data_IF_941617118909
#
_entry.id   IF_941617118909
#
_cell.length_a   1.000
_cell.length_b   1.000
_cell.length_c   1.000
_cell.angle_alpha   90.00
_cell.angle_beta   90.00
_cell.angle_gamma   90.00
#
_symmetry.space_group_name_H-M   'P 1'
#
loop_
_entity.id
_entity.type
_entity.pdbx_description
1 polymer ?
#
# COMPACT_ATOMS: atom_id res chain seq x y z
N UNK A 1 -26.19 64.79 -28.66
CA UNK A 1 -26.44 63.80 -28.03
C UNK A 1 -25.77 62.17 -28.03
N UNK A 2 -25.35 61.78 -27.47
CA UNK A 2 -24.59 60.24 -28.10
C UNK A 2 -25.53 59.28 -27.50
N UNK A 3 -25.74 58.31 -28.63
CA UNK A 3 -26.46 56.82 -27.86
C UNK A 3 -25.65 56.10 -28.24
N UNK A 4 -25.30 55.32 -26.68
CA UNK A 4 -24.50 54.26 -26.61
C UNK A 4 -25.44 53.36 -26.43
N UNK A 5 -25.57 52.06 -27.36
CA UNK A 5 -25.93 50.69 -26.87
C UNK A 5 -24.86 50.18 -26.01
N UNK A 6 -25.93 49.46 -25.19
CA UNK A 6 -24.87 48.09 -24.12
C UNK A 6 -25.55 46.78 -24.94
N UNK A 7 -24.50 46.12 -25.19
CA UNK A 7 -24.75 44.58 -25.57
C UNK A 7 -24.97 44.16 -24.41
N UNK A 8 -25.97 43.34 -23.99
CA UNK A 8 -26.13 42.37 -23.29
C UNK A 8 -24.90 41.00 -23.83
N UNK A 9 -24.10 40.67 -22.51
CA UNK A 9 -23.32 39.91 -22.32
C UNK A 9 -23.91 38.72 -22.11
N UNK A 10 -24.62 37.69 -22.35
CA UNK A 10 -25.28 36.04 -21.69
C UNK A 10 -24.19 35.67 -21.18
N UNK A 11 -23.71 36.01 -20.42
CA UNK A 11 -23.18 34.59 -19.52
C UNK A 11 -24.11 33.47 -19.14
N UNK A 12 -22.96 32.59 -20.31
CA UNK A 12 -23.42 30.91 -20.24
C UNK A 12 -22.62 30.72 -19.21
N UNK A 13 -23.95 30.15 -17.79
CA UNK A 13 -23.71 29.37 -16.84
C UNK A 13 -22.58 28.03 -16.94
N UNK A 14 -21.52 27.93 -16.87
CA UNK A 14 -20.82 26.34 -16.78
C UNK A 14 -21.29 25.61 -16.22
N UNK A 15 -22.00 25.20 -15.27
CA UNK A 15 -22.71 24.13 -14.40
C UNK A 15 -21.49 23.50 -14.42
N UNK A 16 -20.70 23.13 -13.44
CA UNK A 16 -19.96 22.17 -13.59
C UNK A 16 -20.90 21.02 -12.66
N UNK A 17 -20.51 19.95 -14.24
CA UNK A 17 -21.24 18.06 -14.15
C UNK A 17 -20.43 18.33 -12.76
N UNK A 18 -21.07 17.93 -11.27
CA UNK A 18 -20.05 16.64 -10.46
C UNK A 18 -20.72 15.37 -10.62
N UNK A 19 -19.59 14.99 -11.80
CA UNK A 19 -19.74 14.07 -11.91
C UNK A 19 -19.28 12.89 -10.58
N UNK A 20 -20.03 12.74 -9.96
CA UNK A 20 -19.87 10.98 -9.08
C UNK A 20 -18.98 10.70 -9.30
N UNK A 21 -18.46 9.61 -8.20
CA UNK A 21 -17.40 8.74 -8.28
C UNK A 21 -18.50 7.03 -8.88
N UNK A 22 -18.09 6.70 -9.73
CA UNK A 22 -18.64 5.23 -10.06
C UNK A 22 -18.12 4.50 -9.37
N UNK A 23 -19.58 3.33 -9.09
CA UNK A 23 -19.74 2.46 -8.54
C UNK A 23 -19.23 1.21 -8.79
N UNK A 24 -18.53 0.32 -8.44
CA UNK A 24 -17.77 -0.81 -8.86
C UNK A 24 -17.82 -1.95 -8.07
N UNK A 25 -18.09 -2.87 -8.93
CA UNK A 25 -18.42 -4.60 -8.17
C UNK A 25 -17.35 -4.36 -7.79
N UNK A 26 -16.79 -5.34 -6.45
CA UNK A 26 -15.90 -5.97 -5.92
C UNK A 26 -15.55 -7.27 -6.53
N UNK A 27 -14.73 -7.52 -6.72
CA UNK A 27 -14.09 -8.42 -7.44
C UNK A 27 -13.49 -9.49 -6.58
N UNK A 28 -13.10 -9.09 -5.49
CA UNK A 28 -12.66 -9.64 -3.98
C UNK A 28 -13.48 -9.21 -3.06
N UNK A 29 -13.88 -9.49 -1.96
CA UNK A 29 -13.98 -8.95 -0.91
C UNK A 29 -14.04 -9.79 0.60
N UNK A 30 -12.85 -11.16 0.33
CA UNK A 30 -12.57 -11.76 1.07
C UNK A 30 -11.91 -11.31 2.69
N UNK A 31 -12.34 -11.39 3.70
CA UNK A 31 -12.20 -11.30 4.48
C UNK A 31 -10.53 -11.69 5.83
N UNK A 32 -10.57 -10.83 6.39
CA UNK A 32 -9.13 -11.62 7.06
C UNK A 32 -9.27 -12.73 8.04
N UNK A 33 -8.13 -13.26 7.91
CA UNK A 33 -8.29 -14.98 8.38
C UNK A 33 -8.44 -16.49 7.55
N UNK A 34 -8.92 -15.79 5.95
CA UNK A 34 -8.96 -16.78 5.13
C UNK A 34 -8.20 -17.44 4.17
N UNK A 35 -7.02 -16.72 3.98
CA UNK A 35 -5.79 -16.41 3.58
C UNK A 35 -4.66 -16.96 4.28
N UNK A 36 -4.20 -16.59 5.43
CA UNK A 36 -3.70 -17.19 6.28
C UNK A 36 -4.05 -17.85 7.43
N UNK A 37 -2.90 -19.09 7.69
CA UNK A 37 -3.20 -20.01 8.69
C UNK A 37 -3.82 -19.10 10.22
N UNK A 38 -4.53 -19.60 10.66
CA UNK A 38 -5.38 -18.87 11.91
C UNK A 38 -4.08 -18.71 12.95
N UNK A 39 -3.37 -19.88 12.95
CA UNK A 39 -2.56 -19.87 14.34
C UNK A 39 -1.12 -19.03 14.17
N UNK A 40 -0.90 -18.84 12.98
CA UNK A 40 -0.26 -17.38 12.41
C UNK A 40 -0.47 -15.84 13.44
N UNK A 41 0.09 -15.49 14.15
CA UNK A 41 -0.15 -14.13 14.44
C UNK A 41 0.32 -13.07 13.85
N UNK A 42 0.05 -13.06 12.09
CA UNK A 42 0.46 -11.99 11.10
C UNK A 42 -0.74 -10.90 10.98
N UNK A 43 -0.32 -10.16 12.19
CA UNK A 43 -0.84 -8.59 12.68
C UNK A 43 0.34 -8.19 13.23
N UNK A 44 0.00 -6.87 12.93
CA UNK A 44 1.08 -5.28 13.60
C UNK A 44 -0.37 -4.38 14.31
N UNK A 45 -0.22 -4.36 15.87
CA UNK A 45 -1.43 -4.03 16.22
C UNK A 45 -2.76 -4.56 16.40
N UNK A 46 -2.52 -5.62 16.42
CA UNK A 46 -3.86 -6.43 15.88
C UNK A 46 -4.79 -6.27 14.79
N UNK A 47 -4.23 -5.45 13.77
CA UNK A 47 -4.58 -5.04 12.77
C UNK A 47 -3.71 -6.39 11.68
N UNK A 48 -4.92 -7.27 10.66
CA UNK A 48 -4.63 -8.25 9.85
C UNK A 48 -4.97 -7.00 8.42
N UNK A 49 -3.73 -7.89 7.63
CA UNK A 49 -4.43 -8.10 5.85
C UNK A 49 -6.00 -8.38 6.16
N UNK A 50 -7.15 -7.29 4.89
CA UNK A 50 -8.18 -8.41 5.13
C UNK A 50 -9.34 -7.39 6.02
N UNK A 51 -8.68 -6.85 6.85
CA UNK A 51 -9.68 -5.95 8.28
C UNK A 51 -10.64 -5.09 7.05
N UNK A 52 -11.80 -4.76 7.60
CA UNK A 52 -12.08 -3.29 7.21
C UNK A 52 -11.86 -2.39 7.65
N UNK A 53 -11.84 -1.02 6.90
CA UNK A 53 -12.05 0.54 7.52
C UNK A 53 -12.33 0.63 9.35
N UNK A 54 -13.39 -0.11 9.37
CA UNK A 54 -14.34 0.37 10.57
C UNK A 54 -13.51 -0.32 11.81
N UNK A 55 -13.21 -1.86 11.39
CA UNK A 55 -12.40 -2.50 12.34
C UNK A 55 -11.00 -1.78 12.70
N UNK A 56 -10.32 -1.58 11.62
CA UNK A 56 -8.93 -0.89 11.53
C UNK A 56 -8.95 0.31 12.47
N UNK A 57 -10.08 1.47 12.52
CA UNK A 57 -10.39 2.84 13.40
C UNK A 57 -10.65 2.13 14.65
N UNK A 58 -11.42 1.20 14.59
CA UNK A 58 -11.76 0.43 15.83
C UNK A 58 -10.32 0.13 17.04
N UNK A 59 -9.48 -0.88 15.79
CA UNK A 59 -8.47 -0.91 16.74
C UNK A 59 -7.75 0.15 17.15
N UNK A 60 -7.14 1.29 16.34
CA UNK A 60 -6.58 2.54 16.54
C UNK A 60 -7.10 3.01 17.46
N UNK A 61 -8.68 3.61 17.31
CA UNK A 61 -8.74 4.28 18.65
C UNK A 61 -8.75 3.67 20.04
N UNK A 62 -8.64 1.95 20.07
CA UNK A 62 -8.69 1.60 21.34
C UNK A 62 -7.01 1.52 21.71
N UNK A 63 -6.34 1.44 21.04
CA UNK A 63 -4.49 1.86 21.25
C UNK A 63 -4.38 3.19 21.51
N UNK A 64 -5.09 4.08 21.05
CA UNK A 64 -4.79 6.22 21.09
C UNK A 64 -6.16 6.48 21.34
N UNK A 65 -6.63 6.45 22.51
CA UNK A 65 -8.08 7.00 22.96
C UNK A 65 -7.81 8.70 22.95
N UNK A 66 -6.41 8.57 23.13
CA UNK A 66 -6.48 10.11 23.44
C UNK A 66 -6.21 11.29 22.27
N UNK A 67 -6.05 10.02 21.19
CA UNK A 67 -5.70 10.72 19.93
C UNK A 67 -6.65 11.93 19.12
N UNK A 68 -6.26 12.88 18.32
CA UNK A 68 -7.88 13.33 18.03
C UNK A 68 -8.68 12.58 16.86
N UNK A 69 -7.66 12.10 16.26
CA UNK A 69 -7.63 11.43 15.07
C UNK A 69 -7.10 10.13 13.87
N UNK A 70 -7.93 9.61 13.89
CA UNK A 70 -7.28 8.52 12.77
C UNK A 70 -7.48 9.63 11.56
N UNK A 71 -6.93 9.51 10.99
CA UNK A 71 -6.98 10.39 9.29
C UNK A 71 -7.55 9.65 8.17
N UNK A 72 -8.22 9.82 6.72
CA UNK A 72 -8.23 9.29 5.64
C UNK A 72 -7.81 10.24 5.29
N UNK A 73 -6.88 9.37 4.10
CA UNK A 73 -6.24 9.63 2.98
C UNK A 73 -7.18 9.26 2.09
N UNK A 74 -7.72 9.60 1.24
CA UNK A 74 -9.10 9.71 -0.04
C UNK A 74 -7.79 9.64 -1.28
N UNK A 75 -7.64 8.87 -2.05
CA UNK A 75 -7.56 8.31 -3.49
C UNK A 75 -8.30 8.75 -4.45
N UNK A 76 -8.78 9.76 -4.79
CA UNK A 76 -9.25 10.08 -5.98
C UNK A 76 -8.73 10.34 -7.53
N UNK A 77 -9.08 9.79 -8.08
CA UNK A 77 -8.57 10.10 -10.15
C UNK A 77 -9.48 9.88 -10.66
N UNK A 78 -9.34 10.54 -11.87
CA UNK A 78 -9.80 10.66 -12.97
C UNK A 78 -9.21 10.30 -14.10
N UNK A 79 -9.83 9.16 -15.43
CA UNK A 79 -9.05 8.77 -16.38
C UNK A 79 -10.37 9.22 -17.42
N UNK A 80 -9.76 9.83 -18.68
CA UNK A 80 -10.44 9.94 -19.86
C UNK A 80 -10.04 9.27 -21.11
N UNK A 81 -10.81 8.52 -21.87
CA UNK A 81 -10.25 7.86 -23.16
C UNK A 81 -10.45 9.03 -24.13
N UNK A 82 -9.45 8.70 -25.54
CA UNK A 82 -9.85 10.00 -26.48
C UNK A 82 -11.43 10.03 -26.85
N UNK A 83 -12.03 8.54 -26.83
CA UNK A 83 -13.76 9.00 -27.27
C UNK A 83 -14.42 9.29 -26.36
N UNK A 84 -13.98 10.33 -25.49
CA UNK A 84 -14.39 10.88 -24.37
C UNK A 84 -15.28 10.28 -23.02
N UNK A 85 -15.07 8.83 -23.00
CA UNK A 85 -15.77 7.96 -21.77
C UNK A 85 -14.55 8.47 -20.89
N UNK A 86 -15.00 9.12 -19.54
CA UNK A 86 -14.34 9.15 -18.21
C UNK A 86 -15.16 7.89 -17.22
N UNK A 87 -13.87 7.86 -16.71
CA UNK A 87 -13.63 6.91 -15.48
C UNK A 87 -13.26 7.85 -13.97
N UNK A 88 -14.19 8.16 -13.18
CA UNK A 88 -13.67 8.59 -11.72
C UNK A 88 -14.18 7.26 -10.41
N UNK A 89 -12.69 7.36 -9.82
CA UNK A 89 -12.86 6.93 -8.90
C UNK A 89 -12.30 7.41 -7.54
N UNK A 90 -13.21 7.27 -5.91
CA UNK A 90 -12.61 7.99 -5.05
C UNK A 90 -12.97 7.28 -3.60
N UNK A 91 -11.81 6.66 -3.15
CA UNK A 91 -12.15 5.71 -1.61
C UNK A 91 -10.83 6.27 -0.64
N UNK A 92 -11.07 5.69 0.50
CA UNK A 92 -10.15 5.77 1.41
C UNK A 92 -9.15 5.04 0.98
N UNK A 93 -7.52 5.09 0.51
CA UNK A 93 -6.54 4.72 0.31
C UNK A 93 -5.63 4.25 2.01
N UNK A 94 -5.80 5.15 2.74
CA UNK A 94 -4.94 4.92 3.77
C UNK A 94 -5.54 5.78 5.30
N UNK A 95 -5.43 4.89 6.24
CA UNK A 95 -5.98 5.36 7.48
C UNK A 95 -4.94 5.53 8.32
N UNK A 96 -4.43 6.74 8.46
CA UNK A 96 -3.21 7.45 9.59
C UNK A 96 -3.31 7.92 10.66
N UNK A 97 -2.85 7.61 11.72
CA UNK A 97 -2.75 8.53 12.99
C UNK A 97 -2.01 9.96 13.23
N UNK A 98 -2.87 10.75 13.39
CA UNK A 98 -2.02 12.05 13.97
C UNK A 98 -1.96 12.95 12.51
N UNK A 99 -2.51 13.22 11.60
CA UNK A 99 -2.66 13.76 10.45
C UNK A 99 -2.86 15.30 10.27
N UNK A 100 -2.84 15.93 11.50
CA UNK A 100 -3.87 17.28 11.39
C UNK A 100 -2.17 17.77 10.89
N UNK A 101 -0.92 17.49 10.32
CA UNK A 101 -0.07 18.14 9.38
C UNK A 101 0.57 17.81 8.56
N UNK A 102 -0.49 16.82 7.44
CA UNK A 102 -0.14 16.10 6.31
C UNK A 102 1.18 15.06 6.51
N UNK A 103 1.56 15.52 7.26
CA UNK A 103 3.12 14.55 7.19
C UNK A 103 3.48 13.34 8.24
N UNK A 104 4.06 12.32 8.30
CA UNK A 104 4.09 11.75 8.92
C UNK A 104 5.33 12.54 10.51
N UNK A 105 4.95 12.64 11.56
CA UNK A 105 5.66 13.25 12.37
C UNK A 105 7.50 12.82 12.05
N UNK A 106 8.25 14.05 11.68
CA UNK A 106 9.32 13.56 11.24
C UNK A 106 10.56 13.62 12.33
N UNK A 107 11.01 11.98 12.49
CA UNK A 107 11.58 11.77 13.15
C UNK A 107 12.26 12.92 14.11
N UNK A 108 11.94 12.31 15.27
CA UNK A 108 12.57 13.42 16.46
C UNK A 108 13.52 12.76 17.06
N UNK A 109 14.77 12.97 17.19
CA UNK A 109 15.38 12.23 18.02
C UNK A 109 15.31 12.14 19.50
N UNK A 110 15.04 11.03 19.85
CA UNK A 110 14.95 11.14 21.21
C UNK A 110 12.89 11.70 21.93
N UNK A 111 12.43 11.47 20.85
CA UNK A 111 11.19 11.44 21.47
C UNK A 111 10.31 10.04 20.86
N UNK A 112 9.33 9.43 22.21
CA UNK A 112 8.86 8.23 21.73
C UNK A 112 7.57 8.83 21.17
N UNK A 113 7.50 7.83 20.43
CA UNK A 113 6.18 7.93 19.05
C UNK A 113 5.80 6.89 18.78
N UNK A 114 4.57 6.61 17.98
CA UNK A 114 3.74 5.19 17.55
C UNK A 114 3.25 5.83 15.60
N UNK A 115 3.39 5.17 14.94
CA UNK A 115 2.99 5.80 13.71
C UNK A 115 2.15 4.55 13.12
N UNK A 116 1.40 3.97 12.98
CA UNK A 116 0.48 3.61 12.21
C UNK A 116 0.22 4.40 10.81
N UNK A 117 0.18 3.75 9.67
CA UNK A 117 -0.12 3.58 8.45
C UNK A 117 -0.95 2.55 7.58
N UNK A 118 -2.07 2.09 7.36
CA UNK A 118 -2.72 1.49 7.19
C UNK A 118 -2.99 1.73 5.62
N UNK A 119 -2.99 1.04 4.83
CA UNK A 119 -3.81 1.14 2.78
C UNK A 119 -4.33 0.16 2.82
N UNK A 120 -5.32 0.40 1.96
CA UNK A 120 -6.66 -0.37 1.85
C UNK A 120 -6.46 -0.29 0.25
N UNK A 121 -6.82 -1.78 -0.26
CA UNK A 121 -7.46 -2.11 -1.53
C UNK A 121 -8.20 -1.24 -2.15
N UNK A 122 -8.62 -0.56 -3.46
CA UNK A 122 -9.94 -0.14 -3.99
C UNK A 122 -11.43 -0.81 -3.80
N UNK A 123 -12.45 -0.30 -3.89
CA UNK A 123 -14.09 -0.68 -3.56
C UNK A 123 -13.81 -1.67 -4.90
N UNK A 124 -13.45 -1.75 -5.69
CA UNK A 124 -13.45 -3.06 -6.90
C UNK A 124 -12.95 -4.31 -6.52
N UNK A 125 -11.83 -3.88 -5.38
CA UNK A 125 -11.32 -5.18 -4.16
C UNK A 125 -11.41 -5.08 -2.57
N UNK A 126 -13.10 -4.74 -2.50
CA UNK A 126 -13.20 -4.94 -1.15
C UNK A 126 -13.17 -4.07 -0.06
N UNK A 127 -12.39 -2.75 -0.58
CA UNK A 127 -11.96 -1.65 0.73
C UNK A 127 -11.21 -2.44 2.02
N UNK A 128 -10.17 -3.57 1.79
CA UNK A 128 -9.56 -4.32 2.82
C UNK A 128 -8.81 -3.78 3.08
N UNK A 129 -8.24 -3.62 4.48
CA UNK A 129 -6.75 -3.73 4.73
C UNK A 129 -5.97 -4.34 3.85
N UNK A 130 -4.83 -3.94 3.17
CA UNK A 130 -3.81 -4.66 2.17
C UNK A 130 -2.26 -4.29 2.79
N UNK A 131 -1.74 -3.63 3.33
CA UNK A 131 -1.17 -3.78 4.08
C UNK A 131 -0.92 -2.79 4.79
N UNK A 132 -0.01 -2.53 6.16
CA UNK A 132 0.74 -1.63 7.36
C UNK A 132 1.49 -1.29 7.61
N UNK A 133 2.06 0.13 7.70
CA UNK A 133 3.71 0.57 8.21
C UNK A 133 3.42 0.51 9.64
N UNK A 134 3.96 0.82 10.63
CA UNK A 134 4.29 1.26 12.02
C UNK A 134 5.60 1.54 12.10
N UNK A 135 5.82 2.88 12.72
CA UNK A 135 7.42 3.38 12.73
C UNK A 135 6.69 3.91 14.35
N UNK A 136 7.60 3.15 14.96
CA UNK A 136 7.85 3.03 16.95
C UNK A 136 9.63 3.63 17.07
N UNK A 137 9.44 5.00 17.31
CA UNK A 137 10.12 5.96 17.72
C UNK A 137 10.75 5.63 19.30
N UNK A 138 11.73 5.36 19.64
CA UNK A 138 11.81 5.86 21.47
C UNK A 138 12.27 6.62 21.81
N UNK A 139 11.84 6.90 23.24
CA UNK A 139 12.10 8.25 23.87
C UNK A 139 14.00 7.69 24.53
N UNK A 140 14.72 8.55 25.08
CA UNK A 140 16.04 7.97 25.55
C UNK A 140 16.13 6.99 26.52
N UNK A 141 15.24 7.00 27.60
CA UNK A 141 14.88 5.86 28.34
C UNK A 141 14.50 4.25 27.81
N UNK A 142 14.11 4.29 26.85
CA UNK A 142 13.32 3.42 26.36
C UNK A 142 13.74 2.48 25.18
N UNK A 143 15.39 2.83 24.82
CA UNK A 143 16.30 2.76 23.81
C UNK A 143 16.56 1.12 24.12
N UNK A 144 16.78 0.15 23.09
CA UNK A 144 17.14 -1.25 23.33
C UNK A 144 18.11 -1.42 22.63
N UNK A 145 18.61 -2.34 22.15
CA UNK A 145 19.53 -3.23 21.36
C UNK A 145 18.66 -3.61 20.03
N UNK A 146 19.04 -3.68 19.16
CA UNK A 146 18.90 -4.42 17.39
C UNK A 146 18.14 -5.96 18.11
N UNK A 147 19.55 -6.52 19.44
CA UNK A 147 18.92 -8.06 19.72
C UNK A 147 17.94 -8.58 20.66
N UNK A 148 17.64 -7.05 20.74
CA UNK A 148 16.94 -7.37 22.38
C UNK A 148 15.64 -6.88 21.83
N UNK A 149 15.42 -6.06 20.64
CA UNK A 149 14.21 -6.03 19.91
C UNK A 149 13.97 -7.38 19.14
N UNK A 150 14.65 -7.59 18.38
CA UNK A 150 14.97 -9.22 17.27
C UNK A 150 13.86 -10.09 18.41
N UNK A 151 14.46 -9.95 19.70
CA UNK A 151 13.88 -11.32 20.58
C UNK A 151 12.69 -11.22 20.81
N UNK A 152 12.12 -10.09 21.18
CA UNK A 152 10.68 -8.95 21.42
C UNK A 152 9.61 -9.62 19.95
N UNK A 153 10.34 -9.39 19.24
CA UNK A 153 9.76 -9.70 17.85
C UNK A 153 9.83 -11.22 17.27
N UNK A 154 10.53 -11.84 18.24
CA UNK A 154 10.38 -13.60 17.55
C UNK A 154 9.56 -14.00 18.37
N UNK A 155 9.72 -13.55 19.70
CA UNK A 155 8.48 -14.32 20.92
C UNK A 155 6.94 -13.99 20.31
N UNK A 156 6.59 -12.98 19.82
CA UNK A 156 5.10 -12.69 18.95
C UNK A 156 5.34 -13.34 17.60
N UNK A 157 5.80 -12.88 16.76
CA UNK A 157 5.75 -13.90 15.56
C UNK A 157 6.86 -15.25 14.90
N UNK A 158 7.09 -15.64 16.10
CA UNK A 158 8.43 -16.75 15.88
C UNK A 158 9.65 -16.51 15.24
N UNK A 159 10.32 -17.50 14.51
CA UNK A 159 11.85 -17.77 14.03
C UNK A 159 11.08 -16.67 12.43
N UNK A 160 12.16 -15.49 11.66
CA UNK A 160 12.19 -15.19 11.14
C UNK A 160 12.50 -16.05 10.01
N UNK A 161 12.03 -15.63 8.59
CA UNK A 161 12.55 -16.48 7.23
C UNK A 161 13.53 -16.16 6.89
N UNK A 162 14.00 -14.49 7.26
CA UNK A 162 15.29 -14.02 6.75
C UNK A 162 15.53 -13.08 8.08
N UNK A 163 17.05 -13.39 8.48
CA UNK A 163 17.60 -12.26 9.58
C UNK A 163 18.64 -11.40 8.65
N UNK A 164 18.87 -10.13 8.44
CA UNK A 164 19.49 -9.53 8.00
C UNK A 164 20.79 -8.79 9.08
N UNK A 165 21.77 -8.62 8.32
CA UNK A 165 23.07 -8.06 9.04
C UNK A 165 24.24 -7.40 8.36
N UNK A 166 24.47 -6.20 9.17
CA UNK A 166 25.38 -5.20 7.89
C UNK A 166 26.70 -5.88 7.98
N UNK A 167 27.79 -5.42 7.67
CA UNK A 167 28.97 -5.98 7.16
C UNK A 167 29.75 -6.22 8.34
N UNK A 168 29.11 -6.18 9.71
CA UNK A 168 29.89 -6.17 11.00
C UNK A 168 29.15 -7.00 11.63
N UNK A 169 28.12 -7.67 11.32
CA UNK A 169 27.84 -9.29 11.64
C UNK A 169 26.16 -8.99 12.99
N UNK A 170 25.83 -6.95 12.81
CA UNK A 170 25.10 -6.60 13.55
C UNK A 170 23.54 -6.89 12.92
N UNK A 171 22.56 -7.42 13.74
CA UNK A 171 21.11 -7.55 12.77
C UNK A 171 20.61 -6.34 12.40
N UNK A 172 20.06 -6.00 11.61
CA UNK A 172 19.01 -4.47 10.71
C UNK A 172 17.84 -4.93 10.79
N UNK A 173 17.70 -6.37 10.09
CA UNK A 173 16.23 -6.24 9.85
C UNK A 173 15.71 -7.76 10.31
N UNK A 174 14.33 -8.32 9.77
CA UNK A 174 14.18 -9.61 9.93
C UNK A 174 13.21 -9.32 9.07
N UNK A 175 12.61 -10.71 8.51
CA UNK A 175 11.72 -10.61 7.28
C UNK A 175 10.80 -12.19 7.69
N UNK A 176 9.38 -12.26 7.15
CA UNK A 176 8.22 -13.16 7.53
C UNK A 176 8.23 -13.45 6.32
N UNK A 177 7.91 -14.43 5.69
CA UNK A 177 7.77 -14.66 4.23
C UNK A 177 6.66 -15.43 4.80
N UNK A 178 5.85 -15.34 3.82
CA UNK A 178 4.36 -16.34 4.05
C UNK A 178 4.03 -17.19 2.69
N UNK A 179 3.83 -18.41 2.10
CA UNK A 179 3.63 -18.80 1.06
C UNK A 179 2.85 -20.02 1.23
N UNK A 180 1.95 -20.50 0.06
CA UNK A 180 0.62 -21.59 0.95
C UNK A 180 -0.37 -21.02 2.38
N UNK A 181 -0.36 -19.82 2.51
CA UNK A 181 -0.94 -19.27 3.95
C UNK A 181 -0.32 -19.58 4.85
N UNK A 182 0.90 -19.80 5.10
CA UNK A 182 2.18 -20.47 5.60
C UNK A 182 3.35 -19.29 5.66
N UNK A 183 3.88 -19.51 7.52
CA UNK A 183 5.42 -18.76 7.40
C UNK A 183 6.32 -19.98 6.50
N UNK A 184 6.83 -19.53 6.03
CA UNK A 184 8.22 -20.29 5.90
C UNK A 184 9.54 -20.19 6.36
N UNK A 185 10.09 -21.28 6.80
CA UNK A 185 11.11 -21.89 7.47
C UNK A 185 12.09 -20.41 7.15
N UNK A 186 12.96 -20.98 8.30
CA UNK A 186 13.85 -20.31 7.98
C UNK A 186 14.98 -20.34 7.33
N UNK A 187 15.48 -19.56 5.84
CA UNK A 187 16.15 -19.42 4.85
C UNK A 187 17.63 -19.71 5.49
N UNK A 188 18.47 -20.45 4.85
CA UNK A 188 20.03 -19.87 4.91
C UNK A 188 20.03 -19.17 3.70
N UNK A 189 19.49 -17.83 3.59
CA UNK A 189 19.68 -17.14 3.19
C UNK A 189 20.09 -15.46 3.98
N UNK A 190 21.69 -16.10 3.90
CA UNK A 190 22.60 -14.97 4.69
C UNK A 190 22.81 -14.20 3.18
N UNK A 191 22.06 -12.86 3.98
CA UNK A 191 22.09 -11.64 2.78
C UNK A 191 23.59 -10.73 3.15
N UNK A 192 24.32 -11.58 3.14
CA UNK A 192 25.54 -11.42 3.42
C UNK A 192 26.01 -10.68 1.91
N UNK A 193 26.49 -9.48 2.20
CA UNK A 193 26.52 -8.18 1.11
C UNK A 193 25.37 -8.19 0.12
N UNK A 194 24.54 -7.99 0.45
CA UNK A 194 23.47 -7.10 -0.54
C UNK A 194 23.40 -5.35 -0.24
N UNK A 195 24.39 -5.04 -0.99
CA UNK A 195 24.84 -3.41 -0.85
C UNK A 195 23.00 -2.60 -1.25
N UNK A 196 22.41 -3.01 -2.23
CA UNK A 196 21.45 -2.00 -3.07
C UNK A 196 19.85 -2.37 -3.26
N UNK A 197 19.34 -3.66 -2.24
CA UNK A 197 18.25 -4.34 -2.38
C UNK A 197 17.73 -5.90 -2.89
N UNK A 198 16.94 -6.10 -2.69
CA UNK A 198 16.48 -7.81 -3.20
C UNK A 198 17.16 -8.25 -4.74
N UNK A 199 17.64 -6.79 -5.52
CA UNK A 199 18.37 -7.65 -7.18
C UNK A 199 19.68 -7.91 -6.67
N UNK A 200 19.76 -7.25 -6.05
CA UNK A 200 21.41 -7.23 -6.01
C UNK A 200 21.97 -9.16 -5.37
N UNK A 201 20.82 -9.55 -4.91
CA UNK A 201 21.35 -10.93 -4.08
C UNK A 201 20.65 -11.81 -4.73
N UNK A 202 20.67 -11.84 -6.31
CA UNK A 202 20.21 -12.68 -6.92
C UNK A 202 18.92 -13.30 -6.92
N UNK A 203 18.02 -12.60 -6.46
CA UNK A 203 16.82 -13.43 -5.49
C UNK A 203 15.62 -13.44 -6.40
N UNK A 204 15.65 -12.82 -7.51
CA UNK A 204 14.95 -12.58 -8.70
C UNK A 204 15.81 -12.30 -9.84
N UNK A 205 15.45 -12.77 -11.17
CA UNK A 205 15.48 -12.54 -12.45
C UNK A 205 15.11 -10.96 -13.00
N UNK A 206 15.54 -10.16 -13.37
CA UNK A 206 14.89 -8.73 -13.80
C UNK A 206 15.19 -9.09 -15.44
N UNK A 207 14.10 -8.57 -16.23
CA UNK A 207 14.08 -8.69 -17.86
C UNK A 207 13.24 -8.20 -18.81
N UNK A 208 12.47 -8.32 -19.31
CA UNK A 208 11.14 -7.26 -19.88
C UNK A 208 10.46 -8.06 -20.36
N UNK A 209 9.05 -7.81 -20.42
CA UNK A 209 7.89 -9.11 -20.78
C UNK A 209 7.44 -8.10 -21.99
N UNK A 210 6.69 -8.62 -23.25
CA UNK A 210 5.84 -7.47 -24.30
C UNK A 210 4.52 -7.38 -23.46
N UNK A 211 4.09 -6.18 -23.40
CA UNK A 211 2.93 -6.08 -22.84
C UNK A 211 2.27 -4.92 -24.07
N UNK A 212 1.23 -5.20 -24.39
CA UNK A 212 0.43 -4.03 -25.36
C UNK A 212 1.55 -3.55 -26.21
N UNK A 213 2.53 -4.11 -26.78
CA UNK A 213 3.64 -4.30 -28.18
C UNK A 213 4.55 -3.39 -27.23
N UNK A 214 4.48 -3.07 -25.77
CA UNK A 214 5.58 -2.15 -25.52
C UNK A 214 6.00 -3.06 -24.47
N UNK A 215 7.69 -3.28 -24.23
CA UNK A 215 8.51 -3.75 -23.49
C UNK A 215 8.26 -3.64 -22.17
N UNK A 216 7.86 -4.08 -20.59
CA UNK A 216 7.85 -3.81 -19.74
C UNK A 216 8.58 -4.66 -18.59
N UNK A 217 9.41 -3.85 -17.82
CA UNK A 217 10.06 -3.91 -16.56
C UNK A 217 9.36 -5.47 -16.01
N UNK A 218 10.06 -6.96 -15.94
CA UNK A 218 9.83 -7.62 -15.38
C UNK A 218 11.01 -8.70 -14.24
N UNK A 219 9.74 -9.06 -13.21
CA UNK A 219 10.81 -9.71 -11.99
C UNK A 219 10.18 -10.90 -12.05
N UNK A 220 10.80 -12.20 -11.97
CA UNK A 220 10.49 -13.26 -12.17
C UNK A 220 11.53 -13.53 -10.98
N UNK A 221 10.79 -13.99 -9.32
CA UNK A 221 11.25 -14.26 -8.53
C UNK A 221 11.82 -15.44 -8.20
N UNK A 222 12.85 -16.08 -7.79
CA UNK A 222 13.69 -17.41 -7.92
C UNK A 222 12.91 -17.86 -6.70
N UNK A 223 12.67 -17.53 -5.52
CA UNK A 223 12.06 -17.98 -4.32
C UNK A 223 10.60 -17.10 -4.50
N UNK A 224 9.43 -17.66 -2.97
CA UNK A 224 8.68 -16.97 -2.84
C UNK A 224 9.08 -15.63 -2.25
N UNK A 225 8.03 -14.18 -2.41
CA UNK A 225 8.34 -12.55 -1.77
C UNK A 225 10.22 -12.17 -2.33
N UNK A 226 10.71 -12.96 -2.85
CA UNK A 226 11.71 -12.48 -3.22
C UNK A 226 11.82 -11.11 -4.39
N UNK A 227 11.08 -10.68 -5.12
CA UNK A 227 10.60 -9.22 -5.75
C UNK A 227 9.67 -8.65 -5.14
N UNK A 228 9.53 -8.33 -3.85
CA UNK A 228 8.68 -7.53 -3.13
C UNK A 228 9.24 -6.61 -3.32
N UNK A 229 10.36 -6.24 -2.27
CA UNK A 229 11.17 -5.10 -2.09
C UNK A 229 10.94 -3.38 -3.05
N UNK A 230 10.96 -4.31 -4.29
CA UNK A 230 10.75 -3.19 -5.58
C UNK A 230 9.00 -2.71 -5.65
N UNK A 231 8.15 -3.95 -4.99
CA UNK A 231 6.76 -3.67 -5.29
C UNK A 231 6.40 -2.89 -4.42
N UNK A 232 6.64 -2.98 -2.84
CA UNK A 232 6.35 -2.28 -1.78
C UNK A 232 6.25 -0.62 -2.15
N UNK A 233 6.95 -0.22 -2.88
CA UNK A 233 7.72 1.17 -2.88
C UNK A 233 6.52 1.49 -3.97
N UNK A 234 6.43 1.13 -4.92
CA UNK A 234 5.42 1.24 -5.98
C UNK A 234 3.91 0.92 -5.91
N UNK A 235 3.27 -0.19 -5.02
CA UNK A 235 1.95 -0.51 -4.67
C UNK A 235 1.32 0.50 -3.70
N UNK A 236 1.64 1.39 -2.83
CA UNK A 236 1.49 1.82 -1.46
C UNK A 236 0.96 3.55 -2.26
N UNK A 237 1.45 3.80 -3.39
CA UNK A 237 1.31 4.95 -4.25
C UNK A 237 0.53 5.66 -5.13
N UNK A 238 -0.19 5.26 -6.16
CA UNK A 238 -0.27 5.40 -7.05
C UNK A 238 -1.59 5.45 -8.04
N UNK A 239 -2.43 5.61 -8.21
CA UNK A 239 -3.74 5.80 -9.31
C UNK A 239 -3.44 6.52 -10.20
N UNK A 240 -1.86 6.32 -10.68
CA UNK A 240 -1.84 6.90 -12.28
C UNK A 240 -1.64 5.93 -13.46
N UNK A 241 -2.93 5.54 -13.82
CA UNK A 241 -3.88 4.91 -14.64
C UNK A 241 -2.42 4.52 -15.49
N UNK A 242 -2.02 2.88 -16.40
CA UNK A 242 -1.38 2.72 -16.65
C UNK A 242 0.37 2.78 -16.30
N UNK A 243 0.22 2.07 -14.88
CA UNK A 243 1.59 1.61 -14.43
C UNK A 243 1.72 -0.02 -15.43
N UNK A 244 1.90 0.23 -16.45
CA UNK A 244 2.40 -1.04 -17.36
C UNK A 244 4.01 -1.59 -17.30
N UNK A 245 5.06 -0.72 -16.08
CA UNK A 245 6.14 -0.49 -16.21
C UNK A 245 7.01 -1.60 -15.42
N UNK A 246 5.90 -2.74 -14.62
CA UNK A 246 6.62 -3.49 -13.70
C UNK A 246 5.43 -4.39 -14.04
N UNK A 247 6.05 -5.78 -13.87
CA UNK A 247 5.29 -7.15 -13.94
C UNK A 247 6.24 -7.84 -12.84
N UNK A 248 5.67 -8.29 -11.74
CA UNK A 248 6.14 -9.50 -10.90
C UNK A 248 5.49 -10.67 -11.05
N UNK A 249 6.33 -11.40 -11.14
CA UNK A 249 6.16 -12.79 -11.25
C UNK A 249 6.29 -13.67 -10.08
N UNK A 250 5.77 -13.36 -9.07
CA UNK A 250 5.83 -14.30 -7.95
C UNK A 250 4.88 -14.77 -7.03
N UNK A 251 4.22 -15.61 -7.62
CA UNK A 251 2.79 -16.19 -7.29
C UNK A 251 2.59 -16.56 -6.34
N UNK A 252 3.62 -17.38 -5.87
CA UNK A 252 3.75 -18.14 -4.49
C UNK A 252 4.25 -17.30 -3.02
N UNK A 253 3.66 -15.94 -3.38
CA UNK A 253 3.90 -14.62 -2.21
C UNK A 253 2.65 -14.53 -1.67
N UNK A 254 2.23 -14.72 -0.58
CA UNK A 254 0.60 -14.40 0.03
C UNK A 254 1.21 -13.22 0.99
N UNK A 255 2.04 -13.17 1.01
CA UNK A 255 2.28 -12.15 2.27
C UNK A 255 3.93 -11.66 2.74
N UNK A 256 3.67 -10.66 2.99
CA UNK A 256 5.14 -10.58 3.86
C UNK A 256 5.36 -9.64 5.06
N UNK A 257 5.64 -9.87 6.28
CA UNK A 257 5.80 -8.85 7.27
C UNK A 257 7.41 -8.55 7.41
N UNK A 258 7.53 -7.22 7.61
CA UNK A 258 9.63 -6.51 7.95
C UNK A 258 9.34 -5.85 8.91
N UNK A 259 10.91 -6.88 9.74
CA UNK A 259 11.19 -5.19 10.80
C UNK A 259 12.17 -4.40 10.39
N UNK A 260 12.45 -3.43 10.35
CA UNK A 260 13.41 -3.09 10.47
C UNK A 260 14.22 -2.13 11.47
N UNK A 261 15.66 -2.36 11.99
CA UNK A 261 16.04 -1.61 13.13
C UNK A 261 17.00 -0.39 12.63
N UNK A 262 16.85 0.47 13.45
CA UNK A 262 17.02 2.03 13.18
C UNK A 262 17.64 2.58 13.90
N UNK A 263 18.88 3.27 14.16
CA UNK A 263 20.06 3.52 15.12
C UNK A 263 20.96 3.96 14.52
N UNK A 264 21.66 4.84 15.33
CA UNK A 264 23.41 5.45 15.06
C UNK A 264 23.96 3.76 15.85
N UNK A 265 23.74 3.32 16.67
CA UNK A 265 24.59 1.90 16.93
C UNK A 265 23.47 0.90 17.03
N UNK A 266 23.71 -0.30 17.25
CA UNK A 266 23.16 -1.69 17.08
C UNK A 266 22.75 -1.32 18.71
N UNK A 267 23.50 -1.12 20.14
CA UNK A 267 22.93 -1.29 20.83
C UNK A 267 22.00 -0.05 21.22
N UNK A 268 21.80 0.82 20.33
CA UNK A 268 20.44 1.43 20.66
C UNK A 268 20.09 2.07 19.60
N UNK A 269 18.64 1.54 19.04
CA UNK A 269 18.00 1.94 18.19
C UNK A 269 17.28 3.01 19.12
N UNK A 270 16.97 4.24 17.58
CA UNK A 270 16.18 5.08 17.52
C UNK A 270 14.95 4.53 17.41
N UNK A 271 14.27 4.07 16.32
CA UNK A 271 12.92 3.38 16.12
C UNK A 271 13.34 2.42 15.37
N UNK A 272 12.15 1.35 15.39
CA UNK A 272 12.10 0.31 14.47
C UNK A 272 10.45 0.36 13.76
N UNK A 273 10.93 0.10 12.39
CA UNK A 273 9.60 0.11 11.27
C UNK A 273 9.37 -1.29 11.22
N UNK A 274 8.02 -1.51 11.39
CA UNK A 274 7.32 -2.96 11.13
C UNK A 274 6.77 -2.58 9.39
N UNK A 275 6.35 -3.58 8.44
CA UNK A 275 5.89 -3.28 7.41
C UNK A 275 4.94 -4.75 7.62
N UNK A 276 3.95 -4.35 7.17
CA UNK A 276 2.68 -5.83 6.92
C UNK A 276 2.56 -5.78 5.59
N UNK A 277 2.36 -6.72 4.69
CA UNK A 277 1.83 -6.67 3.79
C UNK A 277 1.02 -7.99 2.66
N UNK A 278 -0.33 -7.71 2.30
CA UNK A 278 -1.03 -9.20 1.81
C UNK A 278 -0.13 -8.95 0.60
N UNK A 279 0.60 -9.70 -0.32
CA UNK A 279 0.85 -9.15 -1.80
C UNK A 279 -0.11 -9.71 -2.91
N UNK A 280 -0.46 -10.64 -2.79
CA UNK A 280 -1.91 -10.88 -3.17
C UNK A 280 -2.76 -9.82 -3.19
N UNK A 281 -3.52 -9.70 -2.33
CA UNK A 281 -4.60 -8.51 -1.94
C UNK A 281 -3.83 -7.07 -2.96
N UNK A 282 -3.07 -6.73 -2.67
CA UNK A 282 -2.68 -5.55 -3.36
C UNK A 282 -2.01 -5.53 -4.70
N UNK A 283 -1.47 -6.56 -5.47
CA UNK A 283 -1.84 -7.07 -7.07
C UNK A 283 -2.54 -7.35 -7.49
N UNK A 284 -3.74 -7.94 -7.03
CA UNK A 284 -4.87 -8.27 -7.19
C UNK A 284 -5.60 -6.93 -7.21
N UNK A 285 -5.69 -6.00 -6.25
CA UNK A 285 -6.36 -5.00 -6.57
C UNK A 285 -5.98 -4.05 -7.58
N UNK A 286 -4.54 -4.20 -7.96
CA UNK A 286 -4.10 -3.67 -9.44
C UNK A 286 -4.95 -3.84 -10.16
N UNK A 287 -4.39 -5.50 -10.41
CA UNK A 287 -4.68 -6.01 -11.51
C UNK A 287 -6.29 -5.69 -12.09
N UNK A 288 -7.63 -5.45 -10.79
CA UNK A 288 -8.80 -5.53 -11.44
C UNK A 288 -9.11 -4.23 -11.23
N UNK A 289 -8.18 -2.78 -10.71
CA UNK A 289 -8.56 -1.94 -10.94
C UNK A 289 -8.11 -1.13 -11.94
N UNK A 290 -6.86 -1.77 -13.08
CA UNK A 290 -6.81 -1.49 -14.61
C UNK A 290 -7.92 -2.47 -15.30
N UNK A 291 -8.28 -3.65 -15.27
CA UNK A 291 -8.86 -3.98 -15.55
C UNK A 291 -10.83 -3.03 -16.03
N UNK A 292 -11.01 -3.28 -14.92
CA UNK A 292 -11.90 -2.14 -14.55
C UNK A 292 -12.09 -0.67 -15.15
N UNK A 293 -10.97 0.29 -14.94
CA UNK A 293 -11.09 1.36 -15.91
C UNK A 293 -10.89 1.19 -17.54
N UNK A 294 -10.37 0.05 -17.43
CA UNK A 294 -10.48 -0.28 -19.11
C UNK A 294 -11.59 -0.80 -19.93
N UNK A 295 -11.62 -1.79 -18.98
CA UNK A 295 -13.59 -1.83 -19.28
C UNK A 295 -14.47 -0.78 -19.32
N UNK A 296 -14.28 0.20 -18.25
CA UNK A 296 -15.37 1.51 -18.90
C UNK A 296 -14.78 2.48 -19.69
N UNK A 297 -13.85 2.53 -19.97
CA UNK A 297 -13.51 3.37 -20.86
C UNK A 297 -13.63 2.97 -22.37
N UNK A 298 -13.61 1.66 -22.67
CA UNK A 298 -14.30 0.79 -23.71
C UNK A 298 -15.55 0.69 -24.20
N UNK A 299 -16.65 1.36 -22.94
CA UNK A 299 -17.75 1.18 -23.29
C UNK A 299 -18.13 2.15 -23.81
N UNK A 300 -19.25 1.88 -24.71
CA UNK A 300 -19.63 3.26 -25.85
C UNK A 300 -20.18 4.06 -25.07
N UNK A 301 -19.58 5.32 -24.38
CA UNK A 301 -20.09 6.24 -24.47
C UNK A 301 -21.37 6.53 -24.59
N UNK A 302 -22.58 6.27 -23.30
CA UNK A 302 -24.47 6.27 -23.51
C UNK A 302 -23.74 7.92 -23.61
N UNK A 303 -24.10 8.48 -24.83
CA UNK A 303 -24.13 9.66 -25.05
C UNK A 303 -25.49 10.68 -24.15
N UNK A 304 -25.09 11.14 -23.09
CA UNK A 304 -26.39 12.47 -22.16
C UNK A 304 -27.16 12.17 -23.59
N UNK A 305 -27.97 11.83 -22.71
CA UNK A 305 -29.44 11.78 -23.58
C UNK A 305 -29.92 13.24 -24.51
N UNK A 306 -30.06 13.22 -25.45
CA UNK A 306 -30.18 14.59 -26.15
C UNK A 306 -31.24 14.91 -25.74
N UNK A 307 -31.44 16.12 -24.91
CA UNK A 307 -32.75 16.61 -24.84
C UNK A 307 -33.04 17.20 -26.14
N UNK A 308 -34.11 16.14 -26.69
CA UNK A 308 -35.47 16.44 -27.11
C UNK A 308 -35.45 18.30 -27.57
N UNK A 309 -35.49 18.65 -28.90
CA UNK A 309 -35.80 19.93 -29.07
C UNK A 309 -37.04 19.66 -28.52
N UNK A 310 -37.45 21.25 -27.84
CA UNK A 310 -38.95 21.67 -28.02
C UNK A 310 -39.28 21.98 -28.94
N UNK A 311 -40.22 21.95 -29.91
CA UNK A 311 -40.95 23.11 -30.57
C UNK A 311 -42.21 23.80 -29.86
#
# INVERSE_FOLDING_TARGET
MKKTFFAAVTLVAALPFLASAQDFPAVDDTPADTRFDRSLNFDVLGIRPGDTQDEVRAKLKELFPDDNGVADVRMQGNVASPNGAQVKIDFVSELRRGADSGQPPLYRKGKAGDWPIVYFSSPIYGNRAAGLERALYFGPEEMMSAEAMRVTVEEKYGRPTITNKDASGHVTSVAYFYAGGKLLPETGWQHANCSNGAGDCGSFISGYEPRNGTPVKALKAKEPCAAMAEWVYQGKGAFDYKFNDLVIDDKSCDGIMTVSFNGDSPAKLDWVVFGLYDVKRLYGHRVALDAAITKELQSPTSAPASAKPRL
#
